data_IF_986042625856
#
_entry.id   IF_986042625856
#
_cell.length_a   1.000
_cell.length_b   1.000
_cell.length_c   1.000
_cell.angle_alpha   90.00
_cell.angle_beta   90.00
_cell.angle_gamma   90.00
#
_symmetry.space_group_name_H-M   'P 1'
#
loop_
_entity.id
_entity.type
_entity.pdbx_description
1 polymer ?
#
# COMPACT_ATOMS: atom_id res chain seq x y z
N UNK A 1 -61.82 -25.88 15.39
CA UNK A 1 -61.62 -26.00 13.56
C UNK A 1 -61.58 -24.58 12.93
N UNK A 2 -60.23 -23.95 12.92
CA UNK A 2 -60.37 -22.89 11.98
C UNK A 2 -60.64 -23.37 10.30
N UNK A 3 -61.56 -22.75 9.97
CA UNK A 3 -62.44 -22.89 8.72
C UNK A 3 -62.03 -22.05 8.13
N UNK A 4 -61.14 -22.49 7.24
CA UNK A 4 -59.74 -21.79 6.04
C UNK A 4 -60.91 -21.35 5.26
N UNK A 5 -61.06 -19.92 4.69
CA UNK A 5 -61.78 -19.28 3.78
C UNK A 5 -61.34 -19.35 1.97
N UNK A 6 -61.42 -20.43 1.95
CA UNK A 6 -60.60 -19.94 0.13
C UNK A 6 -61.29 -19.31 -0.34
N UNK A 7 -60.52 -18.03 -0.97
CA UNK A 7 -61.04 -16.79 -1.49
C UNK A 7 -61.93 -17.65 -2.62
N UNK A 8 -63.52 -16.76 -2.99
CA UNK A 8 -63.97 -17.40 -4.22
C UNK A 8 -63.67 -17.21 -5.98
N UNK A 9 -63.90 -17.85 -6.65
CA UNK A 9 -63.43 -17.90 -7.94
C UNK A 9 -64.85 -16.83 -8.23
N UNK A 10 -64.72 -16.04 -9.81
CA UNK A 10 -66.11 -15.75 -10.07
C UNK A 10 -65.34 -15.43 -11.43
N UNK A 11 -66.22 -16.06 -12.52
CA UNK A 11 -66.08 -15.89 -14.07
C UNK A 11 -64.62 -16.36 -14.41
N UNK A 12 -64.23 -17.36 -13.23
CA UNK A 12 -62.81 -18.34 -13.46
C UNK A 12 -61.30 -17.17 -13.25
N UNK A 13 -61.53 -15.81 -12.66
CA UNK A 13 -60.49 -15.34 -12.12
C UNK A 13 -60.71 -15.46 -10.34
N UNK A 14 -59.34 -15.60 -10.15
CA UNK A 14 -59.86 -15.17 -8.19
C UNK A 14 -59.34 -13.74 -7.85
N UNK A 15 -60.73 -13.45 -7.33
CA UNK A 15 -61.26 -12.22 -6.81
C UNK A 15 -61.24 -12.12 -5.12
N UNK A 16 -60.34 -10.87 -4.58
CA UNK A 16 -60.49 -10.64 -3.07
C UNK A 16 -59.13 -11.45 -2.64
N UNK A 17 -57.66 -11.19 -3.30
CA UNK A 17 -56.41 -11.15 -2.64
C UNK A 17 -56.05 -9.73 -2.28
N UNK A 18 -55.93 -9.27 -1.33
CA UNK A 18 -55.56 -7.93 -0.71
C UNK A 18 -54.10 -8.24 -0.75
N UNK A 19 -53.48 -7.39 -1.52
CA UNK A 19 -52.13 -7.12 -1.53
C UNK A 19 -51.84 -6.92 0.15
N UNK A 20 -50.95 -8.09 0.21
CA UNK A 20 -50.52 -8.21 1.57
C UNK A 20 -49.44 -6.65 1.54
N UNK A 21 -49.32 -5.66 1.94
CA UNK A 21 -48.47 -4.55 2.62
C UNK A 21 -47.20 -5.64 2.74
N UNK A 22 -45.91 -5.26 1.58
CA UNK A 22 -44.86 -5.92 2.26
C UNK A 22 -44.20 -5.58 3.37
N UNK A 23 -44.48 -7.37 4.38
CA UNK A 23 -44.18 -7.08 5.94
C UNK A 23 -42.22 -7.10 5.93
N UNK A 24 -41.61 -5.77 4.88
CA UNK A 24 -40.19 -5.29 5.14
C UNK A 24 -40.15 -4.55 6.31
N UNK A 25 -39.42 -4.79 7.16
CA UNK A 25 -39.44 -3.22 8.00
C UNK A 25 -38.88 -2.25 6.66
N UNK A 26 -39.75 -1.23 6.91
CA UNK A 26 -39.42 0.04 6.14
C UNK A 26 -38.62 1.00 7.17
N UNK A 27 -37.01 0.56 7.57
CA UNK A 27 -35.85 1.02 8.34
C UNK A 27 -35.03 0.19 8.17
N UNK A 28 -33.78 0.27 7.41
CA UNK A 28 -32.39 -0.25 7.88
C UNK A 28 -31.53 1.09 7.07
N UNK A 29 -32.00 2.24 8.00
CA UNK A 29 -30.89 3.62 7.86
C UNK A 29 -30.21 3.44 8.87
N UNK A 30 -29.43 2.19 10.02
CA UNK A 30 -28.95 2.00 11.27
C UNK A 30 -27.50 2.22 10.37
N UNK A 31 -26.61 3.04 10.92
CA UNK A 31 -25.49 3.51 9.94
C UNK A 31 -24.42 2.31 11.31
N UNK A 32 -23.73 1.06 10.62
CA UNK A 32 -23.45 0.23 11.15
C UNK A 32 -22.73 0.44 12.33
N UNK A 33 -23.04 -0.32 13.35
CA UNK A 33 -22.28 -0.11 14.46
C UNK A 33 -21.18 -0.99 14.94
N UNK A 34 -20.15 0.60 14.78
CA UNK A 34 -18.56 0.50 14.66
C UNK A 34 -18.54 0.34 16.33
N UNK A 35 -17.47 -0.80 16.72
CA UNK A 35 -17.58 -0.64 18.33
C UNK A 35 -16.33 0.51 18.37
N UNK A 36 -16.56 1.00 19.40
CA UNK A 36 -15.34 2.36 19.67
C UNK A 36 -13.88 1.57 20.14
N UNK A 37 -14.02 0.49 20.65
CA UNK A 37 -12.85 0.03 20.68
C UNK A 37 -11.79 0.09 19.21
N UNK A 38 -12.59 -0.57 18.60
CA UNK A 38 -12.06 -0.97 16.92
C UNK A 38 -12.25 0.09 16.57
N UNK A 39 -13.01 1.17 16.75
CA UNK A 39 -12.36 2.26 16.32
C UNK A 39 -10.66 3.35 16.68
N UNK A 40 -10.38 3.25 17.64
CA UNK A 40 -9.55 3.25 18.60
C UNK A 40 -8.49 2.75 18.13
N UNK A 41 -8.57 1.16 18.07
CA UNK A 41 -7.15 0.18 17.42
C UNK A 41 -6.97 0.95 16.03
N UNK A 42 -7.75 0.92 15.18
CA UNK A 42 -7.93 1.42 13.88
C UNK A 42 -7.07 2.91 13.51
N UNK A 43 -7.74 3.44 14.35
CA UNK A 43 -6.79 5.15 14.52
C UNK A 43 -5.33 5.04 15.06
N UNK A 44 -5.12 4.39 16.12
CA UNK A 44 -3.94 4.22 15.94
C UNK A 44 -2.72 3.64 15.15
N UNK A 45 -3.22 2.56 14.49
CA UNK A 45 -2.63 1.53 13.55
C UNK A 45 -2.35 2.98 12.15
N UNK A 46 -3.22 3.63 12.09
CA UNK A 46 -3.23 4.77 10.98
C UNK A 46 -1.94 5.55 11.31
N UNK A 47 -2.20 6.17 12.43
CA UNK A 47 -0.98 6.72 12.90
C UNK A 47 0.16 6.12 12.78
N UNK A 48 0.50 4.90 13.07
CA UNK A 48 1.24 4.11 13.29
C UNK A 48 2.04 3.85 11.74
N UNK A 49 1.28 3.54 11.06
CA UNK A 49 1.38 3.89 9.58
C UNK A 49 2.10 4.75 9.10
N UNK A 50 1.55 6.12 8.98
CA UNK A 50 2.37 7.21 8.77
C UNK A 50 3.23 7.53 9.59
N UNK A 51 3.95 7.31 10.33
CA UNK A 51 4.76 7.32 11.14
C UNK A 51 6.09 6.38 10.60
N UNK A 52 5.22 5.04 10.16
CA UNK A 52 6.50 4.03 9.20
C UNK A 52 6.95 4.43 7.68
N UNK A 53 5.51 5.49 7.30
CA UNK A 53 5.68 5.52 6.08
C UNK A 53 6.86 7.02 5.48
N UNK A 54 6.62 8.00 6.78
CA UNK A 54 7.36 9.05 7.05
C UNK A 54 9.11 8.51 7.09
N UNK A 55 9.15 7.18 8.13
CA UNK A 55 10.61 6.51 8.23
C UNK A 55 10.85 6.17 7.08
N UNK A 56 10.03 5.14 6.45
CA UNK A 56 10.46 4.84 5.27
C UNK A 56 10.60 5.68 3.98
N UNK A 57 10.57 6.93 3.63
CA UNK A 57 10.58 8.04 2.85
C UNK A 57 12.05 8.95 3.21
N UNK A 58 12.14 8.79 4.92
CA UNK A 58 13.93 9.03 5.25
C UNK A 58 14.49 8.34 4.93
N UNK A 59 14.75 6.83 5.18
CA UNK A 59 15.71 5.56 4.71
C UNK A 59 15.79 5.70 3.41
N UNK A 60 14.79 5.89 2.32
CA UNK A 60 14.97 6.05 0.67
C UNK A 60 15.24 6.91 0.44
N UNK A 61 15.40 8.08 1.19
CA UNK A 61 16.46 9.07 0.25
C UNK A 61 17.54 9.53 0.78
N UNK A 62 18.05 8.68 2.13
CA UNK A 62 19.48 8.44 2.65
C UNK A 62 19.81 7.51 1.86
N UNK A 63 19.44 6.39 1.56
CA UNK A 63 20.07 5.49 0.52
C UNK A 63 20.34 5.95 -0.72
N UNK A 64 19.51 6.73 -0.94
CA UNK A 64 19.79 7.19 -2.70
C UNK A 64 20.95 8.19 -2.64
N UNK A 65 21.26 8.85 -1.49
CA UNK A 65 22.22 9.72 -0.97
C UNK A 65 23.61 8.77 -1.05
N UNK A 66 23.80 7.85 -0.30
CA UNK A 66 24.84 7.21 0.18
C UNK A 66 24.98 6.14 -1.62
N UNK A 67 23.87 5.66 -2.50
CA UNK A 67 24.25 5.24 -3.74
C UNK A 67 24.99 6.67 -4.45
N UNK A 68 24.88 7.67 -4.20
CA UNK A 68 25.34 8.82 -5.17
C UNK A 68 26.81 9.33 -4.38
N UNK A 69 27.44 9.29 -3.41
CA UNK A 69 27.84 9.09 -2.84
C UNK A 69 29.30 7.88 -3.31
N UNK A 70 28.64 6.71 -3.27
CA UNK A 70 29.53 5.44 -3.57
C UNK A 70 30.05 5.25 -4.84
N UNK A 71 29.14 5.70 -5.82
CA UNK A 71 28.99 6.28 -7.68
C UNK A 71 30.44 6.61 -7.42
N UNK A 72 30.24 7.99 -6.90
CA UNK A 72 31.63 9.32 -7.31
C UNK A 72 32.92 8.41 -6.14
N UNK A 73 32.97 7.84 -5.55
CA UNK A 73 34.23 7.57 -4.82
C UNK A 73 34.13 6.10 -5.88
N UNK A 74 33.70 5.29 -6.56
CA UNK A 74 34.47 4.52 -7.23
C UNK A 74 35.10 5.22 -8.48
N UNK A 75 34.19 6.20 -8.78
CA UNK A 75 34.90 6.73 -10.00
C UNK A 75 36.28 7.41 -9.82
N UNK A 76 36.63 8.11 -8.83
CA UNK A 76 37.73 8.58 -8.13
C UNK A 76 38.80 7.97 -8.06
N UNK A 77 38.38 6.50 -7.40
CA UNK A 77 39.72 5.94 -7.15
C UNK A 77 39.91 4.57 -8.18
N UNK A 78 39.17 4.50 -9.09
CA UNK A 78 39.29 4.79 -10.80
C UNK A 78 40.41 5.25 -11.43
N UNK A 79 40.34 6.83 -11.25
CA UNK A 79 41.08 7.60 -11.90
C UNK A 79 42.35 8.02 -11.15
N UNK A 80 42.47 7.51 -9.43
CA UNK A 80 43.28 7.80 -8.81
C UNK A 80 44.61 6.27 -9.44
N UNK A 81 43.74 5.37 -9.66
CA UNK A 81 44.19 3.94 -9.83
C UNK A 81 45.36 4.18 -11.23
N UNK A 82 44.51 4.46 -12.09
CA UNK A 82 44.89 4.64 -14.08
C UNK A 82 46.27 5.91 -13.59
N UNK A 83 46.17 7.04 -12.77
CA UNK A 83 47.18 7.69 -12.09
C UNK A 83 48.00 6.99 -11.87
N UNK A 84 48.51 6.50 -10.96
CA UNK A 84 48.93 5.64 -9.60
C UNK A 84 50.17 4.21 -10.96
N UNK A 85 48.98 3.85 -12.01
CA UNK A 85 49.87 2.70 -12.92
C UNK A 85 51.12 3.43 -14.22
N UNK A 86 50.68 4.95 -14.47
CA UNK A 86 50.81 5.63 -15.33
C UNK A 86 52.34 6.31 -14.38
N UNK A 87 52.33 6.67 -12.67
CA UNK A 87 54.06 6.96 -12.32
C UNK A 87 54.62 6.14 -12.65
N UNK A 88 53.82 4.42 -12.44
CA UNK A 88 54.83 2.98 -12.15
C UNK A 88 55.83 3.50 -13.98
N UNK A 89 54.56 3.52 -14.48
CA UNK A 89 55.78 3.34 -15.99
C UNK A 89 56.44 4.34 -16.41
N UNK A 90 56.09 5.24 -15.86
CA UNK A 90 57.49 6.38 -15.60
C UNK A 90 58.64 6.35 -14.64
N UNK A 91 58.24 5.71 -14.14
CA UNK A 91 59.51 5.15 -12.81
C UNK A 91 60.20 4.21 -14.03
N UNK A 92 59.49 3.28 -14.34
CA UNK A 92 60.41 2.07 -15.29
C UNK A 92 60.92 2.56 -16.47
N UNK A 93 60.85 3.48 -17.03
CA UNK A 93 61.40 3.94 -17.94
C UNK A 93 62.39 4.56 -17.90
N UNK A 94 62.44 5.14 -16.55
CA UNK A 94 63.90 6.48 -15.88
C UNK A 94 64.79 5.24 -15.89
N UNK A 95 64.27 4.73 -15.33
CA UNK A 95 65.18 3.31 -14.47
C UNK A 95 65.80 2.35 -15.31
N UNK A 96 65.00 1.95 -16.73
CA UNK A 96 65.76 1.58 -18.05
C UNK A 96 66.51 2.47 -18.60
N UNK A 97 66.08 3.71 -18.46
CA UNK A 97 67.01 4.78 -19.47
C UNK A 97 68.14 5.35 -18.94
N UNK A 98 68.68 4.50 -17.39
CA UNK A 98 69.74 4.63 -16.62
C UNK A 98 70.50 3.83 -16.25
N UNK A 99 70.36 2.54 -17.20
CA UNK A 99 71.54 1.40 -17.26
C UNK A 99 71.80 1.26 -18.42
#
# INVERSE_FOLDING_TARGET
>A
MVEKAVPKRKGGRLVGLARRASSYPASSSQAPYADPMILEELHDKDERIGALEEQNTTILSEDATIRSENTTILVELASQKKFNVEIMQKLDRLMSSSS
#
